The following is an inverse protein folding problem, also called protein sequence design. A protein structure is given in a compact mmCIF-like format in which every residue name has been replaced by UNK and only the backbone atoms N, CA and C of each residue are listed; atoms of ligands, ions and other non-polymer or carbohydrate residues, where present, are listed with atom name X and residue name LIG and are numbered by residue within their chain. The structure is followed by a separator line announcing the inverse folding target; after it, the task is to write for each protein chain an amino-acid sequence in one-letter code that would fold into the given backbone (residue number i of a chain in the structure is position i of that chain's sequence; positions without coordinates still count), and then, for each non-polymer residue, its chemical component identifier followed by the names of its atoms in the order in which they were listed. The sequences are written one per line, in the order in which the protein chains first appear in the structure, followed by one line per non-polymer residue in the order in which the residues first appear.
data_IF_231367433957
#
_entry.id   IF_231367433957
#
_cell.length_a   1.000
_cell.length_b   1.000
_cell.length_c   1.000
_cell.angle_alpha   90.00
_cell.angle_beta   90.00
_cell.angle_gamma   90.00
#
_symmetry.space_group_name_H-M   'P 1'
#
loop_
_entity.id
_entity.type
_entity.pdbx_description
1 polymer ?
#
# COMPACT_ATOMS: atom_id res chain seq x y z
N UNK A 1 5.83 30.44 41.24
CA UNK A 1 6.74 29.29 41.61
C UNK A 1 7.82 29.43 40.10
N UNK A 2 9.12 29.69 40.35
CA UNK A 2 10.29 29.25 39.22
C UNK A 2 10.21 28.22 38.12
N UNK A 3 9.80 27.92 37.26
CA UNK A 3 11.03 26.56 36.56
C UNK A 3 11.86 27.06 34.91
N UNK A 4 13.13 26.95 35.19
CA UNK A 4 13.73 27.59 34.03
C UNK A 4 14.19 26.80 33.20
N UNK A 5 14.21 27.59 31.88
CA UNK A 5 14.89 26.97 30.64
C UNK A 5 16.02 25.51 30.99
N UNK A 6 15.74 24.59 30.19
CA UNK A 6 17.09 23.77 29.92
C UNK A 6 17.01 23.79 28.13
N UNK A 7 18.22 24.45 27.82
CA UNK A 7 18.25 24.42 26.22
C UNK A 7 19.36 23.10 26.39
N UNK A 8 19.09 21.92 25.06
CA UNK A 8 20.18 20.89 25.01
C UNK A 8 20.09 20.95 23.46
N UNK A 9 20.67 21.55 22.41
CA UNK A 9 22.02 21.42 21.77
C UNK A 9 21.67 20.01 21.31
N UNK A 10 21.21 19.44 20.26
CA UNK A 10 21.77 18.57 19.66
C UNK A 10 22.33 18.79 18.33
N UNK A 11 22.97 19.53 17.88
CA UNK A 11 23.37 20.29 16.57
C UNK A 11 24.35 19.16 15.67
N UNK A 12 24.74 19.16 14.75
CA UNK A 12 25.60 18.41 13.86
C UNK A 12 25.69 16.67 13.68
N UNK A 13 25.20 16.26 12.74
CA UNK A 13 25.74 15.03 11.89
C UNK A 13 25.12 15.24 10.85
N UNK A 14 25.76 15.74 9.76
CA UNK A 14 25.98 15.43 8.31
C UNK A 14 26.52 14.36 7.93
N UNK A 15 26.28 13.58 7.53
CA UNK A 15 27.21 12.44 6.60
C UNK A 15 26.31 12.18 5.38
N UNK A 16 26.92 12.44 4.20
CA UNK A 16 26.66 12.41 2.99
C UNK A 16 26.46 10.89 2.30
N UNK A 17 25.63 10.37 1.48
CA UNK A 17 25.67 9.13 0.72
C UNK A 17 25.24 9.63 -0.81
N UNK A 18 25.83 10.71 -1.51
CA UNK A 18 26.15 10.25 -3.23
C UNK A 18 24.90 9.82 -3.84
N UNK A 19 24.49 10.65 -4.16
CA UNK A 19 24.17 10.11 -6.30
C UNK A 19 24.66 8.96 -6.59
N UNK A 20 24.00 7.88 -7.36
CA UNK A 20 24.61 7.27 -8.46
C UNK A 20 23.08 6.69 -9.55
N UNK A 21 23.31 7.84 -10.91
CA UNK A 21 22.28 7.73 -11.39
C UNK A 21 22.77 6.28 -12.37
N UNK A 22 21.76 5.55 -12.70
CA UNK A 22 21.16 4.87 -14.17
C UNK A 22 19.96 4.49 -14.34
N UNK A 23 19.12 4.57 -15.09
CA UNK A 23 19.32 4.89 -16.43
C UNK A 23 17.89 4.03 -16.94
N UNK A 24 16.71 4.07 -17.22
CA UNK A 24 16.18 3.17 -18.37
C UNK A 24 15.07 3.70 -18.66
N UNK A 25 15.07 4.27 -20.09
CA UNK A 25 14.05 4.73 -21.29
C UNK A 25 13.60 3.90 -22.02
N UNK A 26 12.26 3.33 -21.97
CA UNK A 26 11.49 2.94 -22.93
C UNK A 26 10.50 2.14 -21.80
N UNK A 27 9.42 2.38 -22.97
CA UNK A 27 8.61 2.48 -24.04
C UNK A 27 7.26 2.24 -24.30
N UNK A 28 6.12 2.26 -25.12
CA UNK A 28 4.80 2.61 -24.33
C UNK A 28 4.09 1.22 -25.16
N UNK A 29 3.25 0.73 -24.68
CA UNK A 29 2.28 -0.09 -24.97
C UNK A 29 0.89 -0.96 -23.84
N UNK A 30 -0.17 -0.79 -24.05
CA UNK A 30 -1.04 -1.98 -23.61
C UNK A 30 -2.27 -1.35 -23.39
N UNK A 31 -3.56 -1.21 -24.36
CA UNK A 31 -4.98 -0.91 -24.04
C UNK A 31 -5.53 -1.21 -23.47
N UNK A 32 -6.76 -0.44 -23.30
CA UNK A 32 -7.87 -1.33 -22.48
C UNK A 32 -8.43 -2.72 -22.81
N UNK A 33 -9.29 -3.42 -21.87
CA UNK A 33 -9.57 -4.47 -22.30
C UNK A 33 -11.08 -4.46 -21.49
N UNK A 34 -12.22 -3.43 -21.47
CA UNK A 34 -13.46 -3.75 -20.77
C UNK A 34 -13.90 -5.10 -21.87
N UNK A 35 -14.52 -6.01 -20.81
CA UNK A 35 -15.60 -7.13 -21.62
C UNK A 35 -16.43 -7.45 -20.87
N UNK A 36 -17.34 -6.97 -20.24
CA UNK A 36 -18.67 -7.40 -20.32
C UNK A 36 -19.27 -8.35 -20.37
N UNK A 37 -20.11 -9.35 -20.31
CA UNK A 37 -21.22 -9.99 -20.73
C UNK A 37 -21.89 -10.59 -20.15
N UNK A 38 -23.07 -10.56 -20.24
CA UNK A 38 -24.23 -11.10 -19.64
C UNK A 38 -24.36 -13.01 -20.10
N UNK A 39 -24.90 -13.08 -18.84
CA UNK A 39 -24.97 -14.70 -19.15
C UNK A 39 -26.22 -15.54 -20.06
N UNK A 40 -26.52 -16.62 -19.68
CA UNK A 40 -27.66 -17.56 -20.47
C UNK A 40 -27.36 -19.17 -19.46
N UNK A 41 -28.55 -19.45 -19.00
CA UNK A 41 -28.94 -20.66 -18.43
C UNK A 41 -29.24 -21.93 -19.42
N UNK A 42 -28.62 -22.67 -19.36
CA UNK A 42 -28.82 -24.57 -20.20
C UNK A 42 -28.52 -25.46 -19.25
N UNK A 43 -29.49 -25.99 -19.87
CA UNK A 43 -29.58 -27.62 -18.49
C UNK A 43 -29.18 -28.83 -19.53
N UNK A 44 -28.79 -29.88 -19.10
CA UNK A 44 -28.73 -31.18 -19.11
C UNK A 44 -27.42 -31.75 -20.30
N UNK A 45 -27.56 -32.74 -19.83
CA UNK A 45 -26.40 -33.86 -20.49
C UNK A 45 -25.43 -34.49 -19.98
N UNK A 46 -25.98 -36.11 -19.18
CA UNK A 46 -24.69 -36.74 -19.16
C UNK A 46 -24.38 -37.55 -20.09
N UNK A 47 -22.92 -38.07 -20.12
CA UNK A 47 -22.38 -38.50 -21.08
C UNK A 47 -20.75 -39.13 -21.21
N UNK A 48 -20.16 -40.31 -20.75
CA UNK A 48 -19.46 -40.78 -21.38
C UNK A 48 -17.65 -40.40 -21.04
N UNK A 49 -17.16 -41.47 -20.37
CA UNK A 49 -15.52 -42.23 -20.56
C UNK A 49 -14.69 -41.77 -21.68
N UNK A 50 -13.52 -42.00 -21.05
CA UNK A 50 -12.14 -41.74 -22.02
C UNK A 50 -11.31 -40.37 -22.49
N UNK A 51 -9.82 -40.22 -22.15
CA UNK A 51 -8.96 -41.28 -22.25
C UNK A 51 -7.85 -40.63 -21.53
N UNK A 52 -6.71 -41.49 -21.26
CA UNK A 52 -5.14 -40.92 -20.47
C UNK A 52 -4.41 -40.67 -21.06
N UNK A 53 -4.57 -39.07 -21.15
CA UNK A 53 -3.49 -38.75 -22.28
C UNK A 53 -1.76 -38.68 -21.17
N UNK A 54 -0.92 -39.07 -20.98
CA UNK A 54 0.05 -38.84 -20.46
C UNK A 54 0.93 -37.98 -21.64
N UNK A 55 0.74 -36.71 -21.37
CA UNK A 55 1.95 -35.65 -22.01
C UNK A 55 3.07 -35.17 -21.21
N UNK A 56 4.06 -35.91 -21.60
CA UNK A 56 5.46 -35.55 -20.27
C UNK A 56 6.07 -35.17 -21.64
N UNK A 57 6.02 -33.74 -21.48
CA UNK A 57 6.60 -32.62 -22.08
C UNK A 57 7.78 -32.17 -21.25
N UNK A 58 8.82 -32.20 -21.84
CA UNK A 58 9.93 -32.15 -20.95
C UNK A 58 10.42 -30.66 -20.43
N UNK A 59 10.84 -31.01 -19.36
CA UNK A 59 11.60 -29.54 -18.01
C UNK A 59 12.77 -29.16 -18.62
N UNK A 60 12.14 -28.30 -19.09
CA UNK A 60 13.63 -27.36 -20.07
C UNK A 60 13.65 -26.34 -18.94
N UNK A 61 14.88 -26.34 -18.53
CA UNK A 61 15.11 -25.32 -17.11
C UNK A 61 14.00 -24.27 -16.96
N UNK A 62 13.40 -23.68 -16.12
CA UNK A 62 13.08 -22.47 -15.02
C UNK A 62 14.85 -21.99 -15.07
N UNK A 63 14.67 -21.34 -15.88
CA UNK A 63 16.20 -19.85 -15.35
C UNK A 63 15.40 -18.93 -14.14
N UNK A 64 16.12 -19.15 -12.96
CA UNK A 64 15.50 -18.48 -12.27
C UNK A 64 14.87 -17.56 -12.51
N UNK A 65 13.61 -16.19 -12.91
CA UNK A 65 13.42 -15.43 -12.65
C UNK A 65 12.93 -15.07 -10.87
N UNK A 66 14.55 -14.50 -10.37
CA UNK A 66 13.93 -13.89 -8.76
C UNK A 66 12.58 -13.49 -8.57
N UNK A 67 11.49 -14.27 -7.79
CA UNK A 67 10.22 -13.80 -8.56
C UNK A 67 9.91 -12.57 -7.49
N UNK A 68 9.81 -11.75 -8.73
CA UNK A 68 8.76 -10.57 -7.58
C UNK A 68 8.68 -10.73 -6.30
N UNK A 69 9.13 -10.09 -5.54
CA UNK A 69 8.62 -10.58 -3.78
C UNK A 69 7.25 -10.69 -3.72
N UNK A 70 6.83 -11.81 -3.84
CA UNK A 70 5.22 -11.59 -3.70
C UNK A 70 5.01 -11.39 -2.40
N UNK A 71 3.68 -10.60 -2.31
CA UNK A 71 2.90 -10.14 -1.30
C UNK A 71 1.98 -11.16 -0.83
N UNK A 72 2.54 -12.38 -0.59
CA UNK A 72 2.42 -13.69 -0.19
C UNK A 72 2.26 -13.33 1.36
N UNK A 73 3.37 -12.60 1.63
CA UNK A 73 3.13 -12.05 3.01
C UNK A 73 2.14 -11.35 3.86
N UNK A 74 1.46 -12.09 4.80
CA UNK A 74 0.33 -12.26 5.73
C UNK A 74 -1.10 -11.28 4.63
N UNK A 75 -2.05 -11.96 3.95
CA UNK A 75 -3.27 -11.92 4.07
C UNK A 75 -3.43 -10.50 5.12
N UNK A 76 -3.79 -9.54 4.58
CA UNK A 76 -4.45 -8.77 5.47
C UNK A 76 -5.46 -8.93 6.65
N UNK A 77 -5.66 -10.18 6.69
CA UNK A 77 -6.84 -10.66 8.27
C UNK A 77 -6.62 -10.36 9.05
N UNK A 78 -7.72 -9.59 9.61
CA UNK A 78 -7.70 -8.65 10.95
C UNK A 78 -7.41 -7.29 10.55
N UNK A 79 -6.58 -6.71 10.19
CA UNK A 79 -6.82 -5.05 9.51
C UNK A 79 -8.36 -4.64 9.71
N UNK A 80 -8.39 -4.31 10.91
CA UNK A 80 -9.73 -2.87 10.73
C UNK A 80 -9.29 -2.45 10.35
N UNK A 81 -10.62 -1.78 9.11
CA UNK A 81 -10.35 -0.88 8.48
C UNK A 81 -11.49 0.48 8.83
N UNK A 82 -11.13 1.84 8.98
CA UNK A 82 -12.52 2.35 8.83
C UNK A 82 -13.74 2.24 8.37
N UNK A 83 -14.66 2.14 8.66
CA UNK A 83 -16.28 1.96 7.47
C UNK A 83 -16.74 3.10 6.92
N UNK A 84 -16.55 4.29 7.63
CA UNK A 84 -16.88 5.30 7.30
C UNK A 84 -16.55 6.27 6.13
N UNK A 85 -18.33 6.69 5.83
CA UNK A 85 -18.27 7.24 4.51
C UNK A 85 -17.44 8.48 4.57
N UNK A 86 -16.11 8.21 3.80
CA UNK A 86 -14.89 9.62 3.74
C UNK A 86 -15.18 9.67 1.76
N UNK A 87 -16.29 10.20 2.10
CA UNK A 87 -16.93 11.10 0.73
C UNK A 87 -16.79 10.26 -0.73
N UNK A 88 -17.10 8.74 -0.34
CA UNK A 88 -16.70 7.76 -1.47
C UNK A 88 -15.45 7.65 -1.97
N UNK A 89 -14.45 7.95 -0.80
CA UNK A 89 -12.76 7.40 -1.13
C UNK A 89 -12.51 6.23 -0.16
N UNK A 90 -11.75 5.51 -0.73
CA UNK A 90 -11.24 4.30 0.28
C UNK A 90 -10.57 4.64 1.31
N UNK A 91 -10.95 4.32 2.81
CA UNK A 91 -10.13 4.24 3.66
C UNK A 91 -8.92 3.45 3.49
N UNK A 92 -8.43 3.41 2.43
CA UNK A 92 -6.55 2.82 2.31
C UNK A 92 -6.54 2.91 0.92
N UNK A 93 -4.81 3.14 0.50
CA UNK A 93 -4.57 2.90 -0.68
C UNK A 93 -3.62 2.06 -0.58
N UNK A 94 -3.08 0.92 -1.53
CA UNK A 94 -1.96 0.43 -1.69
C UNK A 94 -1.22 0.50 -2.61
N UNK A 95 -0.19 0.63 -2.59
CA UNK A 95 1.52 0.48 -3.73
C UNK A 95 2.00 -0.96 -3.67
N UNK A 96 2.46 -1.82 -4.64
CA UNK A 96 3.26 -2.63 -4.19
C UNK A 96 2.98 -3.51 -3.30
N UNK A 97 3.62 -4.17 -1.95
CA UNK A 97 3.29 -4.41 -0.49
C UNK A 97 3.15 -3.73 0.33
N UNK A 98 2.73 -2.45 -0.02
CA UNK A 98 2.38 -1.48 1.25
C UNK A 98 1.04 -1.14 1.28
N UNK A 99 0.64 -1.23 1.97
CA UNK A 99 -1.18 -0.87 2.70
C UNK A 99 -0.86 0.39 3.52
N UNK A 100 -1.59 1.50 3.08
CA UNK A 100 -1.54 2.75 3.87
C UNK A 100 -3.15 2.55 4.14
N UNK A 101 -3.62 3.15 5.65
CA UNK A 101 -4.79 2.76 6.07
C UNK A 101 -5.33 3.28 7.24
N UNK A 102 -6.32 4.01 7.72
CA UNK A 102 -6.80 4.20 8.33
C UNK A 102 -7.58 3.17 9.45
N UNK A 103 -6.77 3.17 10.49
CA UNK A 103 -7.06 2.24 11.57
C UNK A 103 -8.34 2.72 12.77
N UNK A 104 -9.28 1.89 13.03
CA UNK A 104 -10.08 2.80 13.80
C UNK A 104 -9.83 2.51 15.42
N UNK A 105 -10.02 3.70 16.16
CA UNK A 105 -9.53 3.76 17.50
C UNK A 105 -10.66 4.07 18.24
N UNK A 106 -10.60 4.53 19.68
CA UNK A 106 -11.59 4.86 20.59
C UNK A 106 -12.49 5.78 20.14
N UNK A 107 -11.22 7.06 19.64
CA UNK A 107 -11.69 8.30 19.20
C UNK A 107 -11.14 8.80 18.09
N UNK A 108 -11.54 7.99 16.79
CA UNK A 108 -11.38 8.36 16.04
C UNK A 108 -10.44 7.20 15.12
N UNK A 109 -9.55 7.09 13.85
CA UNK A 109 -9.38 6.70 13.21
C UNK A 109 -7.35 7.31 13.20
N UNK A 110 -6.43 6.12 13.45
CA UNK A 110 -5.17 6.80 13.16
C UNK A 110 -5.10 6.20 11.45
N UNK A 111 -3.50 6.73 10.89
CA UNK A 111 -3.16 6.51 9.75
C UNK A 111 -1.96 5.36 9.90
N UNK A 112 -2.14 3.97 9.30
CA UNK A 112 -1.44 3.26 9.30
C UNK A 112 -0.73 3.01 7.85
N UNK A 113 0.79 2.87 8.06
CA UNK A 113 1.14 2.46 6.84
C UNK A 113 1.80 0.72 7.27
N UNK A 114 1.33 -0.70 6.60
CA UNK A 114 2.11 -1.62 7.00
C UNK A 114 2.53 -2.66 5.77
N UNK A 115 3.49 -2.69 6.18
CA UNK A 115 4.33 -3.72 4.74
C UNK A 115 3.62 -5.07 4.88
N UNK A 116 3.25 -5.54 3.81
CA UNK A 116 2.27 -6.90 3.99
C UNK A 116 3.61 -7.86 3.34
N UNK A 117 4.58 -7.70 3.25
CA UNK A 117 5.71 -8.93 3.10
C UNK A 117 6.17 -9.30 4.43
N UNK A 118 6.00 -8.48 5.58
CA UNK A 118 6.30 -9.09 6.76
C UNK A 118 5.37 -8.57 8.25
N UNK A 119 4.58 -7.64 7.60
CA UNK A 119 3.03 -7.16 8.53
C UNK A 119 3.46 -5.96 9.72
N UNK A 120 5.13 -5.75 9.03
CA UNK A 120 5.48 -4.55 10.12
C UNK A 120 4.64 -3.59 9.97
N UNK A 121 4.06 -2.99 11.47
CA UNK A 121 3.58 -1.51 11.07
C UNK A 121 3.95 -0.45 11.53
N UNK A 122 3.75 0.85 10.96
CA UNK A 122 4.08 2.04 11.43
C UNK A 122 3.10 3.25 11.41
N UNK A 123 2.13 4.12 12.55
CA UNK A 123 1.73 4.84 12.60
C UNK A 123 2.58 6.31 12.32
N UNK A 124 1.57 6.37 10.71
CA UNK A 124 2.09 8.24 10.29
C UNK A 124 1.27 9.05 10.75
N UNK A 125 0.54 9.44 11.38
CA UNK A 125 -0.82 10.53 11.78
C UNK A 125 -1.81 9.77 12.79
N UNK A 126 -1.79 10.71 14.01
CA UNK A 126 -2.65 9.93 15.13
C UNK A 126 -4.36 10.18 15.09
N UNK A 127 -4.93 9.83 15.58
CA UNK A 127 -6.59 10.42 15.33
C UNK A 127 -6.85 11.68 15.64
N UNK A 128 -5.59 12.57 16.33
CA UNK A 128 -5.98 13.50 16.57
C UNK A 128 -6.01 14.77 15.31
N UNK A 129 -5.06 14.46 14.88
CA UNK A 129 -5.07 14.87 13.39
C UNK A 129 -6.78 14.54 12.16
N UNK A 130 -7.54 13.46 12.64
CA UNK A 130 -8.03 13.58 11.56
C UNK A 130 -8.08 12.87 10.68
N UNK A 131 -7.05 11.80 10.11
CA UNK A 131 -6.22 11.54 9.34
C UNK A 131 -7.55 11.28 7.89
N UNK A 132 -7.77 11.81 6.60
CA UNK A 132 -8.93 10.97 5.93
C UNK A 132 -8.28 10.90 4.41
N UNK A 133 -8.82 10.45 3.44
CA UNK A 133 -7.99 10.22 2.08
C UNK A 133 -6.70 9.70 1.47
N UNK A 134 -6.08 8.58 2.45
CA UNK A 134 -4.58 7.84 2.14
C UNK A 134 -4.71 7.80 0.67
N UNK A 135 -3.19 8.30 0.14
CA UNK A 135 -3.19 7.71 -1.14
C UNK A 135 -1.32 7.39 -0.96
N UNK A 136 -1.11 6.95 -1.81
CA UNK A 136 -0.13 6.07 -1.94
C UNK A 136 0.90 6.10 -3.26
N UNK A 137 2.20 6.39 -3.05
CA UNK A 137 2.87 5.96 -4.88
C UNK A 137 4.30 5.84 -4.41
N UNK A 138 4.87 4.85 -4.42
CA UNK A 138 6.14 4.19 -4.10
C UNK A 138 6.56 4.40 -2.66
N UNK A 139 7.56 5.46 -2.47
CA UNK A 139 8.15 5.79 -1.25
C UNK A 139 7.39 7.23 -0.55
N UNK A 140 6.01 7.48 -1.19
CA UNK A 140 5.34 8.74 -0.51
C UNK A 140 4.12 8.40 -0.97
N UNK A 141 3.89 8.98 0.53
CA UNK A 141 2.52 8.85 1.22
C UNK A 141 1.75 10.29 1.57
N UNK A 142 0.43 10.02 1.32
CA UNK A 142 -0.01 11.91 1.12
C UNK A 142 -1.58 11.55 1.89
N UNK A 143 -1.73 12.84 2.45
CA UNK A 143 -3.10 11.71 3.38
C UNK A 143 -3.87 14.16 3.59
N UNK A 144 -5.09 13.97 3.80
CA UNK A 144 -5.88 15.49 4.31
C UNK A 144 -5.94 14.59 5.89
N UNK A 145 -5.23 16.17 6.47
CA UNK A 145 -5.23 15.82 7.90
C UNK A 145 -5.74 17.15 8.39
N UNK A 146 -6.01 17.40 9.66
CA UNK A 146 -6.95 18.65 10.63
C UNK A 146 -5.39 18.87 11.39
N UNK A 147 -4.93 20.33 11.43
CA UNK A 147 -4.12 20.57 12.13
C UNK A 147 -4.01 22.25 12.49
N UNK A 148 -3.89 22.30 13.87
CA UNK A 148 -4.47 23.67 14.73
C UNK A 148 -6.39 23.97 13.98
N UNK A 149 -7.16 23.01 14.03
CA UNK A 149 -8.52 23.61 12.98
C UNK A 149 -8.26 23.83 11.90
N UNK A 150 -7.41 23.65 11.00
CA UNK A 150 -7.26 23.88 9.61
C UNK A 150 -7.39 22.21 9.12
N UNK A 151 -7.95 22.27 7.86
CA UNK A 151 -7.17 21.14 6.97
C UNK A 151 -6.73 21.33 6.38
N UNK A 152 -5.20 20.66 6.17
CA UNK A 152 -4.08 20.68 5.45
C UNK A 152 -3.97 19.46 4.56
N UNK A 153 -3.35 19.07 3.40
CA UNK A 153 -2.32 17.68 3.04
C UNK A 153 -1.02 17.52 3.61
N UNK A 154 -1.27 16.23 3.94
CA UNK A 154 0.24 16.28 4.41
C UNK A 154 1.09 15.18 3.25
N UNK A 155 2.00 15.25 3.18
CA UNK A 155 2.91 14.57 2.23
C UNK A 155 4.19 13.76 3.20
N UNK A 156 4.73 12.99 3.05
CA UNK A 156 5.88 11.84 3.97
C UNK A 156 6.16 11.30 2.69
N UNK A 157 7.28 11.81 2.59
CA UNK A 157 8.69 11.48 1.66
C UNK A 157 9.97 11.33 2.37
N UNK A 158 10.90 10.01 1.95
CA UNK A 158 12.22 10.09 2.69
C UNK A 158 11.74 9.17 4.51
N UNK A 159 10.81 9.22 4.93
CA UNK A 159 10.77 9.22 6.60
C UNK A 159 10.31 11.22 7.11
N UNK A 160 10.16 11.82 6.32
CA UNK A 160 9.80 13.12 6.37
C UNK A 160 8.46 13.60 5.87
N UNK A 161 7.76 13.90 7.26
CA UNK A 161 5.98 14.34 6.89
C UNK A 161 6.07 15.87 6.63
N UNK A 162 5.68 17.07 5.68
CA UNK A 162 5.71 17.94 5.26
C UNK A 162 4.21 18.61 5.45
N UNK A 163 3.92 19.64 4.95
CA UNK A 163 2.28 20.34 5.00
C UNK A 163 2.56 21.43 4.21
#
# INVERSE_FOLDING_TARGET
MKYPLLFALCASLLLACRDDRAGASGGPGGSAGASGSSGQAGAGGSGSSGDSGQNSAGSAGASGQAGAPACDGHRADGVAVATGDLYHYPPYAADGCQLLYLAPVADGAELRLRDLTDGHEQTLAPASERPLRPSLAGPVAAWEATSEGRQVVRVRSDGVTRT
#
